data_IF_093160078059
#
_entry.id   IF_093160078059
#
_cell.length_a   1.000
_cell.length_b   1.000
_cell.length_c   1.000
_cell.angle_alpha   90.00
_cell.angle_beta   90.00
_cell.angle_gamma   90.00
#
_symmetry.space_group_name_H-M   'P 1'
#
loop_
_entity.id
_entity.type
_entity.pdbx_description
1 polymer ?
#
# COMPACT_ATOMS: atom_id res chain seq x y z
N UNK A 1 0.17 22.17 23.00
CA UNK A 1 0.05 20.61 23.50
C UNK A 1 1.12 19.59 23.16
N UNK A 2 1.45 19.37 24.92
CA UNK A 2 3.31 18.72 25.21
C UNK A 2 3.20 18.05 24.04
N UNK A 3 4.44 17.90 23.19
CA UNK A 3 4.95 16.49 22.52
C UNK A 3 5.50 15.79 23.73
N UNK A 4 4.81 14.96 24.50
CA UNK A 4 5.81 13.66 25.09
C UNK A 4 6.87 13.08 24.30
N UNK A 5 8.51 13.58 25.08
CA UNK A 5 9.49 13.19 24.62
C UNK A 5 9.54 11.46 24.54
N UNK A 6 9.64 10.98 23.40
CA UNK A 6 9.94 9.75 23.07
C UNK A 6 11.36 9.14 23.46
N UNK A 7 12.33 9.72 24.25
CA UNK A 7 13.33 9.22 24.33
C UNK A 7 13.58 7.60 25.24
N UNK A 8 14.25 7.00 24.17
CA UNK A 8 14.05 5.62 24.58
C UNK A 8 12.70 4.56 24.41
N UNK A 9 11.90 5.23 23.81
CA UNK A 9 10.65 4.20 23.62
C UNK A 9 10.45 3.94 21.79
N UNK A 10 10.37 2.34 22.01
CA UNK A 10 10.18 1.65 20.63
C UNK A 10 8.89 2.14 19.97
N UNK A 11 8.69 2.05 18.89
CA UNK A 11 7.13 1.59 18.39
C UNK A 11 6.48 0.02 18.53
N UNK A 12 5.58 -0.15 19.01
CA UNK A 12 4.47 -0.90 18.75
C UNK A 12 4.32 -1.58 17.62
N UNK A 13 5.10 -2.39 17.17
CA UNK A 13 4.28 -3.19 15.81
C UNK A 13 3.33 -3.39 14.98
N UNK A 14 2.61 -3.90 16.39
CA UNK A 14 0.99 -4.73 16.34
C UNK A 14 0.02 -3.60 15.89
N UNK A 15 0.39 -1.99 16.36
CA UNK A 15 -0.63 -1.21 16.45
C UNK A 15 0.18 0.27 15.15
N UNK A 16 1.45 -0.29 14.41
CA UNK A 16 2.11 0.83 14.03
C UNK A 16 1.56 0.98 12.50
N UNK A 17 0.81 2.66 12.18
CA UNK A 17 0.20 2.30 11.20
C UNK A 17 0.66 1.95 10.15
N UNK A 18 1.91 2.09 9.48
CA UNK A 18 2.71 1.88 8.47
C UNK A 18 2.69 0.14 8.79
N UNK A 19 2.72 -0.19 9.29
CA UNK A 19 2.95 -1.82 9.60
C UNK A 19 1.40 -2.34 8.87
N UNK A 20 0.06 -1.87 9.44
CA UNK A 20 -1.07 -2.23 9.27
C UNK A 20 -1.55 -1.65 7.62
N UNK A 21 -1.24 -0.91 7.13
CA UNK A 21 -1.25 -0.23 5.64
C UNK A 21 -0.95 -1.73 4.83
N UNK A 22 0.77 -1.60 5.20
CA UNK A 22 0.94 -3.09 4.68
C UNK A 22 0.52 -3.89 4.31
N UNK A 23 0.48 -4.47 5.87
CA UNK A 23 -0.66 -5.99 5.96
C UNK A 23 -1.43 -6.10 5.08
N UNK A 24 -2.60 -4.45 5.43
CA UNK A 24 -4.13 -4.64 4.64
C UNK A 24 -3.45 -4.74 2.79
N UNK A 25 -1.88 -4.20 2.15
CA UNK A 25 -2.38 -3.70 0.87
C UNK A 25 -1.70 -5.07 0.54
N UNK A 26 -0.94 -6.37 1.51
CA UNK A 26 -0.92 -7.49 1.03
C UNK A 26 -2.17 -8.57 1.09
N UNK A 27 -3.34 -8.48 2.00
CA UNK A 27 -4.25 -9.06 1.71
C UNK A 27 -5.29 -8.37 0.40
N UNK A 28 -4.61 -7.51 0.16
CA UNK A 28 -5.78 -6.60 -0.95
C UNK A 28 -4.90 -7.29 -2.36
N UNK A 29 -3.64 -7.64 -2.10
CA UNK A 29 -2.80 -8.01 -3.24
C UNK A 29 -3.19 -9.74 -3.39
N UNK A 30 -3.32 -10.54 -2.55
CA UNK A 30 -4.18 -11.21 -2.21
C UNK A 30 -5.38 -11.80 -2.74
N UNK A 31 -6.18 -10.88 -2.48
CA UNK A 31 -7.61 -11.22 -3.02
C UNK A 31 -7.92 -10.61 -4.33
N UNK A 32 -6.97 -9.62 -4.86
CA UNK A 32 -6.79 -9.37 -6.02
C UNK A 32 -6.27 -10.66 -6.82
N UNK A 33 -5.14 -11.03 -6.98
CA UNK A 33 -4.68 -12.32 -7.32
C UNK A 33 -5.62 -13.55 -7.73
N UNK A 34 -6.32 -13.57 -6.68
CA UNK A 34 -7.48 -15.20 -6.36
C UNK A 34 -8.87 -14.53 -7.40
N UNK A 35 -9.12 -13.42 -7.34
CA UNK A 35 -10.47 -12.88 -7.68
C UNK A 35 -10.12 -12.28 -9.60
N UNK A 36 -9.41 -11.08 -9.65
CA UNK A 36 -9.34 -10.62 -11.18
C UNK A 36 -8.43 -11.20 -12.03
N UNK A 37 -8.41 -12.08 -12.36
CA UNK A 37 -8.45 -13.57 -13.68
C UNK A 37 -8.02 -12.75 -15.06
N UNK A 38 -8.45 -11.55 -15.41
CA UNK A 38 -8.71 -11.01 -16.39
C UNK A 38 -6.83 -10.24 -17.04
N UNK A 39 -5.76 -10.76 -16.23
CA UNK A 39 -4.50 -10.06 -16.09
C UNK A 39 -4.05 -8.32 -16.11
N UNK A 40 -4.92 -8.48 -15.32
CA UNK A 40 -4.99 -6.82 -14.96
C UNK A 40 -3.99 -6.65 -13.30
N UNK A 41 -3.62 -5.84 -13.23
CA UNK A 41 -2.89 -4.90 -11.80
C UNK A 41 -3.88 -4.54 -11.67
N UNK A 42 -4.16 -4.05 -10.20
CA UNK A 42 -4.85 -3.30 -9.58
C UNK A 42 -4.73 -1.49 -10.22
N UNK A 43 -3.52 -1.28 -10.44
CA UNK A 43 -2.99 -0.05 -11.27
C UNK A 43 -3.39 0.20 -12.74
N UNK A 44 -3.56 -0.63 -13.44
CA UNK A 44 -3.77 -1.03 -14.20
C UNK A 44 -5.33 -0.48 -14.95
N UNK A 45 -5.88 -1.69 -13.82
CA UNK A 45 -7.45 -1.54 -13.91
C UNK A 45 -8.15 -0.49 -13.62
N UNK A 46 -7.35 0.71 -12.50
CA UNK A 46 -7.09 2.11 -12.33
C UNK A 46 -6.91 3.24 -13.58
N UNK A 47 -6.24 2.92 -13.80
CA UNK A 47 -5.97 3.71 -15.26
C UNK A 47 -6.77 3.48 -16.06
N UNK A 48 -7.58 2.08 -16.57
CA UNK A 48 -8.62 2.06 -17.77
C UNK A 48 -9.79 2.84 -16.83
N UNK A 49 -10.29 2.77 -15.63
CA UNK A 49 -11.30 3.23 -15.10
C UNK A 49 -11.31 4.37 -15.39
N UNK A 50 -10.08 5.47 -14.69
CA UNK A 50 -9.64 6.69 -15.24
C UNK A 50 -9.87 7.25 -16.50
N UNK A 51 -9.25 6.30 -17.34
CA UNK A 51 -9.88 6.92 -18.74
C UNK A 51 -11.30 6.52 -19.40
N UNK A 52 -11.74 5.24 -18.78
CA UNK A 52 -13.42 5.27 -19.14
C UNK A 52 -14.40 6.40 -18.83
N UNK A 53 -14.39 7.24 -17.78
CA UNK A 53 -14.66 8.54 -17.23
C UNK A 53 -14.24 9.34 -17.39
N UNK A 54 -13.10 10.10 -18.06
CA UNK A 54 -12.31 11.07 -18.46
C UNK A 54 -12.44 10.62 -20.14
N UNK A 55 -12.14 10.06 -20.70
CA UNK A 55 -12.35 9.65 -22.16
C UNK A 55 -10.76 9.99 -22.40
N UNK A 56 -10.30 10.88 -23.17
CA UNK A 56 -8.82 11.63 -23.72
C UNK A 56 -8.02 12.34 -22.65
N UNK A 57 -6.85 11.57 -22.14
CA UNK A 57 -6.37 12.65 -20.95
C UNK A 57 -4.79 12.28 -21.44
N UNK A 58 -3.53 13.55 -20.54
CA UNK A 58 -2.46 13.02 -20.80
C UNK A 58 -1.81 12.58 -19.58
N UNK A 59 -0.51 11.83 -19.77
CA UNK A 59 -0.35 10.85 -18.29
C UNK A 59 0.24 11.84 -17.43
N UNK A 60 0.42 13.02 -17.79
CA UNK A 60 0.51 13.63 -16.34
C UNK A 60 -0.55 13.91 -15.65
N UNK A 61 -2.03 13.91 -16.58
CA UNK A 61 -3.12 14.03 -15.41
C UNK A 61 -3.68 12.63 -14.89
N UNK A 62 -3.33 11.26 -15.60
CA UNK A 62 -3.19 10.05 -15.40
C UNK A 62 -2.12 9.98 -13.44
N UNK A 63 -1.29 10.37 -13.88
CA UNK A 63 0.05 10.30 -12.74
C UNK A 63 -0.74 11.10 -11.78
N UNK A 64 -1.32 11.99 -11.98
CA UNK A 64 -2.20 12.73 -10.49
C UNK A 64 -3.11 12.13 -9.81
N UNK A 65 -3.94 11.82 -10.88
CA UNK A 65 -5.69 10.93 -10.24
C UNK A 65 -5.24 9.57 -9.91
N UNK A 66 -4.07 9.10 -10.53
CA UNK A 66 -3.56 7.66 -9.79
C UNK A 66 -2.55 7.66 -8.43
N UNK A 67 -2.03 9.06 -8.72
CA UNK A 67 -0.91 9.65 -7.45
C UNK A 67 0.25 8.60 -8.14
N UNK A 68 0.47 8.20 -9.06
CA UNK A 68 1.91 7.54 -9.76
C UNK A 68 2.86 8.77 -9.96
N UNK A 69 4.01 8.58 -9.82
CA UNK A 69 5.03 9.50 -10.21
C UNK A 69 5.11 9.05 -12.08
N UNK A 70 5.94 10.19 -12.73
CA UNK A 70 5.94 10.22 -14.06
C UNK A 70 6.88 8.74 -14.57
N UNK A 71 7.91 8.37 -14.33
CA UNK A 71 8.37 7.42 -14.46
C UNK A 71 7.38 6.33 -14.38
N UNK A 72 6.91 5.82 -13.20
CA UNK A 72 5.60 4.79 -13.03
C UNK A 72 4.58 4.87 -13.85
N UNK A 73 3.79 5.99 -14.73
CA UNK A 73 3.08 5.93 -15.49
C UNK A 73 3.41 5.96 -16.66
N UNK A 74 4.09 6.45 -17.15
CA UNK A 74 4.65 6.22 -18.33
C UNK A 74 5.26 4.76 -18.41
N UNK A 75 5.92 3.60 -17.53
CA UNK A 75 6.10 2.46 -17.94
C UNK A 75 4.69 1.68 -18.06
N UNK A 76 3.69 2.07 -16.80
CA UNK A 76 1.95 1.57 -16.49
C UNK A 76 1.69 1.82 -18.20
N UNK A 77 1.54 2.94 -18.62
CA UNK A 77 0.59 3.34 -19.56
C UNK A 77 1.14 2.70 -21.01
N UNK A 78 3.04 2.22 -21.37
CA UNK A 78 3.29 1.81 -22.22
C UNK A 78 3.11 0.41 -22.17
N UNK A 79 2.97 -0.35 -21.07
CA UNK A 79 2.51 -1.78 -21.15
C UNK A 79 0.76 -2.10 -21.77
N UNK A 80 0.41 -1.17 -21.14
CA UNK A 80 -1.32 -1.23 -21.25
C UNK A 80 -1.40 -0.71 -23.14
N UNK A 81 -0.27 0.03 -23.49
CA UNK A 81 -0.54 0.13 -24.92
C UNK A 81 0.30 -0.76 -26.07
N UNK A 82 1.01 -1.47 -25.16
CA UNK A 82 1.75 -2.98 -25.71
C UNK A 82 1.01 -3.93 -25.39
N UNK A 83 -0.17 -4.07 -24.85
CA UNK A 83 -1.16 -5.04 -24.70
C UNK A 83 -2.73 -5.00 -25.53
N UNK A 84 -2.46 -3.52 -26.39
CA UNK A 84 -3.67 -2.87 -27.23
C UNK A 84 -4.82 -2.58 -26.36
N UNK A 85 -4.74 -2.17 -24.78
CA UNK A 85 -5.63 -1.91 -24.03
C UNK A 85 -6.36 -0.11 -24.15
N UNK A 86 -5.20 0.63 -24.32
CA UNK A 86 -4.97 2.01 -24.85
C UNK A 86 -4.25 2.10 -25.98
N UNK A 87 -4.73 3.33 -26.17
CA UNK A 87 -4.24 4.20 -27.53
C UNK A 87 -3.77 5.21 -27.18
N UNK A 88 -2.49 5.79 -28.14
CA UNK A 88 -1.96 6.87 -27.41
C UNK A 88 -2.40 8.00 -29.30
N UNK A 89 -3.17 8.76 -29.26
CA UNK A 89 -3.28 9.73 -30.32
C UNK A 89 -2.80 10.96 -30.42
N UNK A 90 -1.56 11.08 -31.50
CA UNK A 90 -1.89 12.85 -31.91
C UNK A 90 -2.67 13.90 -31.31
N UNK A 91 -2.63 14.88 -30.58
CA UNK A 91 -3.49 15.90 -30.42
C UNK A 91 -3.46 16.56 -31.64
N UNK A 92 -4.20 17.10 -32.41
CA UNK A 92 -4.62 17.49 -33.79
C UNK A 92 -4.32 19.23 -33.58
N UNK A 93 -4.41 20.07 -32.20
CA UNK A 93 -4.19 21.14 -31.76
C UNK A 93 -2.97 21.57 -31.26
N UNK A 94 -2.68 20.19 -30.57
CA UNK A 94 -1.08 20.51 -30.12
C UNK A 94 -0.30 19.48 -30.39
N UNK A 95 0.57 19.17 -31.67
CA UNK A 95 1.21 18.05 -31.94
C UNK A 95 2.24 17.52 -30.76
N UNK A 96 2.49 18.67 -29.77
CA UNK A 96 3.12 17.52 -28.57
C UNK A 96 2.68 17.31 -27.79
N UNK A 97 1.17 17.33 -27.78
CA UNK A 97 0.18 16.15 -26.89
C UNK A 97 0.41 14.94 -27.50
N UNK A 98 0.16 14.14 -26.46
CA UNK A 98 -0.11 12.37 -26.89
C UNK A 98 -1.07 12.03 -26.00
N UNK A 99 -2.21 12.36 -25.71
CA UNK A 99 -3.68 12.12 -24.92
C UNK A 99 -3.30 10.57 -25.06
N UNK A 100 -3.56 9.86 -24.26
CA UNK A 100 -4.18 8.72 -23.69
C UNK A 100 -5.93 7.91 -23.77
N UNK A 101 -6.22 6.87 -24.46
CA UNK A 101 -7.63 6.48 -24.17
C UNK A 101 -7.63 5.22 -24.48
N UNK A 102 -8.77 4.68 -24.02
CA UNK A 102 -9.47 3.35 -24.47
C UNK A 102 -9.58 2.76 -25.35
N UNK A 103 -8.80 1.91 -26.22
CA UNK A 103 -9.39 0.90 -27.08
C UNK A 103 -10.71 0.25 -26.94
N UNK A 104 -10.76 -0.11 -27.68
CA UNK A 104 -11.91 -1.15 -27.97
C UNK A 104 -12.49 -2.29 -27.16
N UNK A 105 -10.75 -2.94 -26.78
CA UNK A 105 -10.28 -3.71 -25.84
C UNK A 105 -10.41 -3.80 -24.48
N UNK A 106 -9.76 -2.21 -24.22
CA UNK A 106 -9.65 -1.42 -23.14
C UNK A 106 -11.14 -1.09 -22.39
N UNK A 107 -11.94 -0.97 -22.99
CA UNK A 107 -13.62 -1.10 -22.52
C UNK A 107 -14.03 -2.39 -22.44
N UNK A 108 -13.66 -3.45 -23.40
CA UNK A 108 -14.41 -4.86 -22.96
C UNK A 108 -13.79 -5.20 -21.74
N UNK A 109 -12.35 -5.07 -21.44
CA UNK A 109 -11.49 -5.49 -20.59
C UNK A 109 -11.95 -4.68 -19.16
N UNK A 110 -11.97 -3.73 -18.91
CA UNK A 110 -13.01 -2.89 -17.90
C UNK A 110 -14.06 -3.36 -17.50
N UNK A 111 -15.15 -3.50 -18.22
CA UNK A 111 -16.55 -3.98 -18.43
C UNK A 111 -16.28 -5.81 -17.60
N UNK A 112 -15.49 -6.02 -17.96
CA UNK A 112 -15.30 -7.73 -17.50
C UNK A 112 -14.41 -7.36 -16.48
N UNK A 113 -12.94 -6.61 -15.68
CA UNK A 113 -12.59 -6.71 -14.34
C UNK A 113 -13.65 -5.93 -13.81
N UNK A 114 -14.72 -4.89 -13.74
CA UNK A 114 -14.92 -4.51 -13.31
C UNK A 114 -16.01 -5.16 -11.76
N UNK A 115 -16.97 -6.29 -12.30
CA UNK A 115 -17.62 -7.38 -10.76
C UNK A 115 -16.85 -8.06 -10.19
N UNK A 116 -15.42 -8.57 -10.73
CA UNK A 116 -14.04 -9.17 -9.87
C UNK A 116 -13.64 -7.94 -8.67
N UNK A 117 -13.23 -6.65 -9.38
CA UNK A 117 -13.01 -5.52 -8.57
C UNK A 117 -14.06 -5.54 -7.53
N UNK A 118 -14.81 -5.25 -7.62
CA UNK A 118 -16.16 -4.82 -6.49
C UNK A 118 -16.15 -5.74 -5.61
N UNK A 119 -16.45 -7.20 -6.08
CA UNK A 119 -15.89 -7.97 -5.18
C UNK A 119 -14.46 -8.33 -4.06
N UNK A 120 -13.56 -7.78 -4.96
CA UNK A 120 -12.19 -7.84 -4.11
C UNK A 120 -12.54 -6.84 -2.87
N UNK A 121 -13.07 -5.29 -3.65
CA UNK A 121 -13.34 -4.22 -2.50
C UNK A 121 -14.36 -4.66 -1.52
N UNK A 122 -15.39 -5.58 -1.23
CA UNK A 122 -16.49 -6.34 -0.30
C UNK A 122 -15.40 -6.82 0.29
N UNK A 123 -15.03 -7.66 -0.13
CA UNK A 123 -13.71 -8.62 0.39
C UNK A 123 -13.33 -8.41 1.25
N UNK A 124 -12.37 -7.26 1.19
CA UNK A 124 -11.60 -7.01 1.73
C UNK A 124 -12.09 -5.96 3.06
N UNK A 125 -13.26 -5.41 2.98
CA UNK A 125 -13.89 -4.71 4.53
C UNK A 125 -15.21 -6.14 4.89
N UNK A 126 -14.71 -7.04 4.81
CA UNK A 126 -16.32 -8.01 5.20
C UNK A 126 -15.95 -8.20 6.38
N UNK A 127 -15.10 -8.48 7.30
CA UNK A 127 -14.80 -8.08 8.57
C UNK A 127 -15.39 -6.71 9.48
N UNK A 128 -15.44 -6.19 8.49
CA UNK A 128 -15.86 -4.62 9.19
C UNK A 128 -17.53 -4.43 9.44
N UNK A 129 -18.71 -4.23 10.11
CA UNK A 129 -19.81 -3.70 9.70
C UNK A 129 -20.06 -2.24 8.88
N UNK A 130 -21.26 -2.13 8.53
CA UNK A 130 -21.07 -0.80 7.65
C UNK A 130 -21.14 0.26 8.33
N UNK A 131 -21.19 0.69 9.48
CA UNK A 131 -20.88 2.08 9.78
C UNK A 131 -19.00 2.18 10.08
N UNK A 132 -18.83 0.88 10.62
CA UNK A 132 -17.12 0.76 10.80
C UNK A 132 -16.62 0.93 9.40
N UNK A 133 -16.87 0.33 8.12
CA UNK A 133 -16.54 0.23 6.94
C UNK A 133 -16.56 1.96 6.08
N UNK A 134 -17.99 2.70 6.59
CA UNK A 134 -17.65 4.27 6.40
C UNK A 134 -16.95 5.08 6.79
N UNK A 135 -16.65 4.72 8.28
CA UNK A 135 -15.65 4.90 9.30
C UNK A 135 -14.05 4.99 8.61
N UNK A 136 -13.64 3.46 8.26
CA UNK A 136 -12.61 3.47 7.66
C UNK A 136 -12.04 4.00 6.34
N UNK A 137 -13.30 3.91 5.42
CA UNK A 137 -13.14 4.86 4.35
C UNK A 137 -12.80 6.56 4.60
N UNK A 138 -13.41 7.10 5.38
CA UNK A 138 -13.60 8.81 5.64
C UNK A 138 -11.96 8.75 6.09
N UNK A 139 -11.48 7.98 7.52
CA UNK A 139 -10.17 8.08 7.77
C UNK A 139 -9.07 7.83 6.93
N UNK A 140 -8.89 6.32 6.08
CA UNK A 140 -8.11 5.92 5.25
C UNK A 140 -8.19 7.08 4.19
N UNK A 141 -8.99 8.02 3.09
CA UNK A 141 -9.35 8.82 2.32
C UNK A 141 -8.36 9.94 3.19
N UNK A 142 -8.28 10.18 4.42
CA UNK A 142 -7.93 11.68 4.74
C UNK A 142 -6.42 11.02 4.61
N UNK A 143 -5.69 9.97 5.03
CA UNK A 143 -4.59 9.65 5.32
C UNK A 143 -3.73 9.09 4.04
N UNK A 144 -4.73 9.17 2.81
CA UNK A 144 -3.85 8.65 1.70
C UNK A 144 -4.22 9.90 0.96
N UNK A 145 -4.87 10.90 1.11
CA UNK A 145 -4.58 12.42 0.27
C UNK A 145 -4.24 12.94 0.92
N UNK A 146 -3.56 13.10 2.26
CA UNK A 146 -3.09 14.06 3.26
C UNK A 146 -3.99 15.17 3.33
N UNK A 147 -5.60 14.92 3.54
CA UNK A 147 -6.60 15.79 3.13
C UNK A 147 -7.40 14.83 2.51
N UNK A 148 -8.47 16.16 1.77
CA UNK A 148 -9.65 15.45 1.14
C UNK A 148 -9.26 15.31 -0.36
N UNK A 149 -9.97 13.48 -0.37
CA UNK A 149 -10.04 13.55 -2.26
C UNK A 149 -9.94 14.27 -2.82
N UNK A 150 -9.35 14.05 -4.20
CA UNK A 150 -10.63 15.13 -5.44
C UNK A 150 -11.57 14.60 -5.56
N UNK A 151 -11.95 15.92 -5.83
CA UNK A 151 -13.89 15.51 -5.93
C UNK A 151 -13.87 15.03 -7.61
N UNK A 152 -14.94 14.09 -7.66
CA UNK A 152 -15.12 13.45 -8.87
C UNK A 152 -15.97 14.96 -9.80
N UNK A 153 -16.14 16.17 -9.46
CA UNK A 153 -16.68 17.06 -10.36
C UNK A 153 -15.52 18.16 -10.35
N UNK A 154 -14.25 17.77 -10.22
CA UNK A 154 -13.30 18.28 -10.88
C UNK A 154 -13.94 19.29 -12.14
N UNK A 155 -13.25 20.30 -12.15
CA UNK A 155 -13.85 21.35 -13.11
C UNK A 155 -12.98 21.20 -14.30
N UNK A 156 -12.17 21.37 -13.77
CA UNK A 156 -10.71 21.35 -14.80
C UNK A 156 -10.48 19.77 -15.44
N UNK A 157 -11.29 18.72 -15.35
CA UNK A 157 -11.61 17.42 -15.95
C UNK A 157 -11.52 17.92 -17.44
N UNK A 158 -11.00 17.42 -18.75
CA UNK A 158 -11.28 17.36 -20.25
C UNK A 158 -12.47 16.71 -19.93
N UNK A 159 -12.95 17.79 -21.09
CA UNK A 159 -14.77 17.05 -21.08
C UNK A 159 -14.89 16.22 -22.13
N UNK A 160 -14.25 15.20 -22.39
CA UNK A 160 -13.79 14.25 -23.50
C UNK A 160 -15.92 13.38 -22.95
N UNK A 161 -16.37 13.01 -24.30
CA UNK A 161 -17.26 12.60 -24.16
C UNK A 161 -17.18 11.17 -23.60
N UNK A 162 -18.04 10.99 -22.44
CA UNK A 162 -18.13 10.00 -21.06
C UNK A 162 -19.13 8.92 -22.07
N UNK A 163 -18.39 7.72 -21.39
CA UNK A 163 -19.05 6.86 -22.38
C UNK A 163 -19.78 5.88 -21.13
N UNK A 164 -20.95 6.72 -21.41
CA UNK A 164 -22.35 5.90 -19.80
C UNK A 164 -21.92 4.77 -19.69
N UNK A 165 -21.81 3.92 -20.93
CA UNK A 165 -22.14 2.37 -20.50
C UNK A 165 -20.88 1.50 -20.06
N UNK A 166 -19.64 2.43 -20.03
CA UNK A 166 -18.64 1.70 -18.90
C UNK A 166 -19.11 1.81 -18.02
N UNK A 167 -18.10 1.00 -16.73
CA UNK A 167 -18.30 0.91 -15.74
C UNK A 167 -17.96 2.74 -14.51
N UNK A 168 -19.40 2.86 -13.87
CA UNK A 168 -18.95 4.08 -13.35
C UNK A 168 -18.03 4.47 -11.58
N UNK A 169 -17.52 3.42 -11.17
CA UNK A 169 -16.69 3.29 -10.07
C UNK A 169 -15.59 4.01 -10.23
N UNK A 170 -16.19 4.50 -8.21
CA UNK A 170 -15.21 5.83 -8.03
C UNK A 170 -14.17 5.52 -7.60
N UNK A 171 -13.08 5.63 -7.43
CA UNK A 171 -11.84 4.83 -7.63
C UNK A 171 -11.27 5.48 -6.44
N UNK A 172 -11.60 6.88 -5.64
CA UNK A 172 -11.11 7.37 -4.96
C UNK A 172 -11.87 6.75 -3.72
N UNK A 173 -12.85 5.79 -4.18
CA UNK A 173 -13.64 5.03 -2.63
C UNK A 173 -13.86 3.66 -3.11
N UNK A 174 -12.39 3.48 -3.62
CA UNK A 174 -12.05 2.10 -3.82
C UNK A 174 -10.98 1.50 -2.31
N UNK A 175 -11.02 1.09 -1.31
CA UNK A 175 -10.14 0.70 -0.44
C UNK A 175 -8.52 0.08 -0.66
N UNK A 176 -8.50 -0.64 -1.70
CA UNK A 176 -7.79 -1.09 -2.08
C UNK A 176 -7.09 -0.04 -2.82
N UNK A 177 -7.21 1.40 -3.39
CA UNK A 177 -6.55 2.06 -3.87
C UNK A 177 -5.78 3.00 -3.02
N UNK A 178 -6.65 3.60 -1.65
CA UNK A 178 -6.65 4.26 -1.09
C UNK A 178 -5.43 3.54 0.13
N UNK A 179 -5.61 2.19 0.10
CA UNK A 179 -4.82 1.35 0.74
C UNK A 179 -2.94 1.56 0.59
N UNK A 180 -2.82 1.43 -0.92
CA UNK A 180 -2.04 1.45 -1.89
C UNK A 180 -1.18 2.91 -1.52
N UNK A 181 -2.38 3.94 -1.99
CA UNK A 181 -1.44 5.20 -1.57
C UNK A 181 -1.43 5.66 0.10
N UNK A 182 -1.49 5.22 1.10
CA UNK A 182 -1.30 5.28 2.25
C UNK A 182 -0.03 5.00 2.28
N UNK A 183 -0.09 3.27 1.43
CA UNK A 183 1.11 2.67 1.67
C UNK A 183 2.62 3.42 0.84
N UNK A 184 2.56 3.89 -0.79
CA UNK A 184 3.31 4.84 -0.94
C UNK A 184 3.36 6.07 0.21
N UNK A 185 2.97 6.71 0.44
CA UNK A 185 3.41 7.70 1.45
C UNK A 185 3.72 7.63 2.30
N UNK A 186 3.18 6.24 2.84
CA UNK A 186 4.23 5.59 3.92
C UNK A 186 5.88 5.19 3.66
N UNK A 187 5.93 4.99 2.67
CA UNK A 187 7.17 4.80 1.82
C UNK A 187 7.94 5.69 1.59
N UNK A 188 7.34 7.26 1.13
CA UNK A 188 8.06 8.61 1.21
C UNK A 188 8.26 9.04 2.54
N UNK A 189 7.80 8.79 3.16
CA UNK A 189 7.78 9.25 4.24
C UNK A 189 9.16 8.80 5.22
N UNK A 190 9.26 7.39 5.03
CA UNK A 190 10.25 6.69 5.91
C UNK A 190 11.43 6.72 5.28
N UNK A 191 12.01 6.79 3.62
CA UNK A 191 12.94 7.34 3.04
C UNK A 191 13.43 8.69 3.20
N UNK A 192 12.31 9.75 3.59
CA UNK A 192 12.81 10.90 4.25
C UNK A 192 13.19 11.43 5.42
N UNK A 193 12.63 10.24 6.31
CA UNK A 193 13.04 10.39 7.68
C UNK A 193 13.97 9.82 8.49
N UNK A 194 13.61 7.95 8.04
CA UNK A 194 14.35 7.34 8.52
C UNK A 194 15.87 6.95 7.72
N UNK A 195 15.52 6.01 6.69
CA UNK A 195 16.87 5.92 5.79
C UNK A 195 15.90 5.21 4.37
N UNK A 196 16.95 5.51 3.31
CA UNK A 196 16.96 4.73 2.30
C UNK A 196 17.24 3.58 1.17
N UNK A 197 18.45 3.26 2.49
CA UNK A 197 19.19 2.23 2.66
C UNK A 197 18.89 0.86 3.43
N UNK A 198 17.94 0.83 4.22
CA UNK A 198 16.95 0.07 5.50
C UNK A 198 15.25 0.03 5.06
N UNK A 199 14.71 -0.51 4.49
CA UNK A 199 12.97 -0.96 4.51
C UNK A 199 12.11 -0.74 5.68
N UNK A 200 11.66 -0.14 6.11
CA UNK A 200 10.43 -0.49 7.19
C UNK A 200 9.79 -1.73 7.61
N UNK A 201 9.80 -2.74 6.73
CA UNK A 201 10.22 -3.90 6.90
C UNK A 201 11.11 -4.90 7.59
N UNK A 202 12.63 -4.52 7.08
CA UNK A 202 13.71 -5.00 7.88
C UNK A 202 13.38 -4.47 9.09
N UNK A 203 12.90 -3.28 9.81
CA UNK A 203 12.94 -2.98 10.62
C UNK A 203 12.14 -3.41 11.72
N UNK A 204 10.87 -3.45 11.20
CA UNK A 204 9.96 -4.40 11.67
C UNK A 204 10.63 -5.68 12.42
N UNK A 205 11.34 -6.37 11.25
CA UNK A 205 12.13 -7.53 11.99
C UNK A 205 12.56 -7.01 12.81
N UNK A 206 13.49 -6.29 12.67
CA UNK A 206 14.32 -6.01 14.34
C UNK A 206 13.59 -5.87 15.78
N UNK A 207 12.63 -4.86 15.11
CA UNK A 207 11.06 -4.76 16.59
C UNK A 207 10.67 -6.15 17.11
N UNK A 208 10.77 -7.10 16.14
CA UNK A 208 9.77 -8.43 16.31
C UNK A 208 11.43 -9.21 17.16
N UNK A 209 12.12 -9.46 16.88
CA UNK A 209 13.27 -10.13 17.26
C UNK A 209 13.50 -9.12 19.07
N UNK A 210 13.54 -7.94 18.85
CA UNK A 210 13.79 -7.35 20.27
C UNK A 210 12.50 -7.78 20.97
N UNK A 211 11.44 -7.72 20.72
CA UNK A 211 10.20 -8.20 21.50
C UNK A 211 10.00 -9.55 22.05
N UNK A 212 10.29 -10.41 21.52
CA UNK A 212 10.32 -11.75 21.94
C UNK A 212 11.77 -12.53 20.67
N UNK A 213 12.85 -12.89 22.11
CA UNK A 213 14.11 -12.94 21.07
C UNK A 213 13.79 -14.50 20.73
N UNK A 214 14.93 -15.58 20.36
CA UNK A 214 14.61 -17.05 20.03
C UNK A 214 13.68 -17.19 19.09
N UNK A 215 13.14 -16.11 18.36
CA UNK A 215 12.57 -16.77 17.01
C UNK A 215 13.12 -17.57 16.12
N UNK A 216 12.57 -18.32 14.95
CA UNK A 216 12.76 -18.56 13.79
C UNK A 216 12.18 -18.30 12.88
N UNK A 217 13.48 -18.23 11.43
CA UNK A 217 12.53 -17.09 10.63
C UNK A 217 11.31 -17.37 10.05
N UNK A 218 10.51 -18.66 10.05
CA UNK A 218 9.49 -18.61 10.05
C UNK A 218 8.28 -17.95 10.94
N UNK A 219 8.34 -17.94 12.44
CA UNK A 219 8.18 -17.48 13.65
C UNK A 219 8.21 -15.74 13.48
N UNK A 220 9.27 -15.35 13.21
CA UNK A 220 9.74 -14.01 12.85
C UNK A 220 8.98 -13.59 11.62
N UNK A 221 8.65 -14.44 10.52
CA UNK A 221 8.65 -14.21 9.30
C UNK A 221 6.63 -13.73 9.03
N UNK A 222 6.00 -14.87 9.99
CA UNK A 222 4.61 -14.98 10.48
C UNK A 222 4.36 -13.37 11.25
N UNK A 223 5.31 -12.94 12.63
CA UNK A 223 4.97 -11.67 12.98
C UNK A 223 5.17 -10.73 12.53
N UNK A 224 5.78 -10.58 11.42
CA UNK A 224 6.16 -9.12 10.85
C UNK A 224 4.78 -9.43 9.40
N UNK A 225 3.54 -10.55 9.28
CA UNK A 225 3.29 -10.83 7.97
C UNK A 225 3.90 -10.87 6.42
N UNK A 226 5.09 -11.41 6.98
CA UNK A 226 5.42 -12.09 5.62
C UNK A 226 5.99 -13.42 5.40
N UNK A 227 6.00 -14.09 3.93
CA UNK A 227 5.48 -14.72 3.13
C UNK A 227 7.15 -15.64 3.09
N UNK A 228 7.11 -17.11 3.20
CA UNK A 228 8.48 -17.20 3.76
C UNK A 228 9.70 -17.44 3.15
N UNK A 229 9.59 -17.28 1.44
CA UNK A 229 10.40 -16.33 0.65
C UNK A 229 10.97 -15.19 1.13
N UNK A 230 10.23 -14.28 0.81
CA UNK A 230 10.14 -12.67 1.40
C UNK A 230 10.61 -12.54 3.28
N UNK A 231 10.25 -13.53 3.97
CA UNK A 231 11.37 -13.27 5.34
C UNK A 231 12.77 -14.08 5.44
N UNK A 232 12.87 -14.95 4.43
CA UNK A 232 13.99 -15.11 4.36
C UNK A 232 15.26 -14.37 3.89
N UNK A 233 14.96 -13.87 3.06
CA UNK A 233 15.67 -12.63 2.10
C UNK A 233 15.73 -11.16 2.86
N UNK A 234 14.60 -10.85 3.90
CA UNK A 234 14.89 -9.76 4.83
C UNK A 234 15.91 -10.52 5.65
N UNK A 235 15.52 -11.43 6.38
CA UNK A 235 16.27 -11.74 7.43
C UNK A 235 17.97 -12.23 6.95
N UNK A 236 18.14 -12.69 5.83
CA UNK A 236 19.44 -12.70 5.28
C UNK A 236 20.63 -11.53 5.13
N UNK A 237 19.33 -10.96 4.91
CA UNK A 237 20.14 -9.07 4.13
C UNK A 237 20.43 -8.49 5.75
N UNK A 238 19.54 -8.63 6.70
CA UNK A 238 19.77 -8.54 8.31
C UNK A 238 21.25 -9.00 8.67
N UNK A 239 21.56 -10.14 8.47
CA UNK A 239 22.32 -10.97 8.97
C UNK A 239 23.80 -10.33 8.18
N UNK A 240 23.67 -10.03 7.14
CA UNK A 240 24.57 -9.67 6.11
C UNK A 240 25.41 -7.90 6.36
N UNK A 241 24.16 -7.59 7.03
CA UNK A 241 24.74 -6.15 7.80
C UNK A 241 25.10 -6.69 9.07
N UNK A 242 25.33 -7.45 9.66
CA UNK A 242 25.55 -7.73 11.35
C UNK A 242 24.74 -7.54 12.32
N UNK A 243 23.40 -7.04 11.69
CA UNK A 243 22.17 -6.49 12.53
C UNK A 243 21.58 -7.90 13.77
N UNK A 244 21.41 -9.08 12.90
CA UNK A 244 20.85 -10.21 13.33
C UNK A 244 21.68 -11.25 13.27
N UNK A 245 21.55 -12.21 14.49
CA UNK A 245 22.45 -13.35 14.64
C UNK A 245 21.54 -14.76 14.44
N UNK A 246 22.32 -15.53 14.33
CA UNK A 246 21.62 -16.89 14.02
C UNK A 246 22.38 -18.16 15.02
N UNK A 247 21.80 -18.65 15.76
CA UNK A 247 22.33 -19.48 17.03
C UNK A 247 21.45 -20.65 16.82
N UNK A 248 22.12 -22.24 17.06
CA UNK A 248 21.62 -23.36 17.10
C UNK A 248 20.53 -23.70 18.01
N UNK A 249 19.42 -23.99 17.34
CA UNK A 249 18.66 -24.17 18.62
C UNK A 249 19.00 -25.86 19.58
N UNK A 250 19.25 -25.46 20.37
CA UNK A 250 19.50 -26.91 21.55
C UNK A 250 18.51 -27.59 21.57
N UNK A 251 17.22 -27.55 21.29
CA UNK A 251 15.70 -28.24 21.50
C UNK A 251 15.40 -29.62 20.22
N UNK A 252 16.03 -28.48 19.18
CA UNK A 252 16.01 -29.15 17.73
C UNK A 252 17.06 -28.73 16.99
N UNK A 253 17.96 -29.21 16.47
CA UNK A 253 19.50 -28.96 16.18
C UNK A 253 18.88 -28.85 14.47
N UNK A 254 17.67 -28.87 14.12
CA UNK A 254 17.26 -28.72 12.42
C UNK A 254 16.49 -27.01 12.68
N UNK A 255 16.24 -26.49 13.95
CA UNK A 255 15.87 -25.07 14.00
C UNK A 255 17.05 -23.73 14.14
N UNK A 256 16.98 -23.09 13.58
CA UNK A 256 18.11 -21.86 13.67
C UNK A 256 17.10 -20.55 14.61
N UNK A 257 17.79 -20.15 15.70
CA UNK A 257 17.18 -19.11 16.61
C UNK A 257 18.07 -17.93 15.98
N UNK A 258 16.60 -16.84 15.70
CA UNK A 258 17.59 -15.37 15.82
C UNK A 258 17.71 -14.57 16.72
N UNK A 259 18.49 -14.30 17.01
CA UNK A 259 18.76 -13.00 17.51
C UNK A 259 19.44 -11.22 17.24
N UNK A 260 18.97 -10.32 17.40
CA UNK A 260 19.71 -9.06 17.57
C UNK A 260 21.43 -9.08 18.40
N UNK A 261 22.42 -8.82 17.18
CA UNK A 261 23.27 -8.27 17.66
C UNK A 261 23.14 -6.90 18.71
N UNK A 262 24.46 -7.00 19.27
CA UNK A 262 24.40 -5.29 19.87
C UNK A 262 24.43 -4.29 18.44
N UNK A 263 25.00 -4.28 17.60
CA UNK A 263 24.88 -3.33 16.75
C UNK A 263 23.40 -3.41 16.11
N UNK A 264 22.67 -4.38 15.93
CA UNK A 264 21.10 -4.28 15.52
C UNK A 264 20.36 -3.88 16.48
N UNK A 265 20.56 -4.25 17.96
CA UNK A 265 19.68 -3.42 18.93
C UNK A 265 20.13 -1.65 18.75
N UNK A 266 21.36 -1.44 18.63
CA UNK A 266 21.92 0.17 18.75
C UNK A 266 20.90 1.25 17.47
N UNK A 267 21.45 0.22 16.40
CA UNK A 267 20.52 0.74 15.19
C UNK A 267 18.98 1.06 15.21
N UNK A 268 18.30 -0.27 15.80
CA UNK A 268 17.09 -0.16 16.19
C UNK A 268 16.10 0.58 17.21
N UNK A 269 17.29 0.97 18.30
CA UNK A 269 16.84 2.51 19.26
C UNK A 269 17.06 3.33 18.75
N UNK A 270 18.86 3.78 17.97
CA UNK A 270 19.13 4.68 17.35
C UNK A 270 18.08 5.45 16.28
N UNK A 271 16.84 4.79 15.54
CA UNK A 271 15.94 4.97 14.66
C UNK A 271 14.60 5.34 15.52
N UNK A 272 14.58 4.94 16.66
CA UNK A 272 12.69 4.99 17.68
C UNK A 272 12.11 6.15 17.09
N UNK A 273 12.85 7.39 17.05
CA UNK A 273 12.30 8.28 17.49
C UNK A 273 11.49 8.66 16.13
N UNK A 274 12.80 8.78 14.93
CA UNK A 274 12.54 9.19 13.65
C UNK A 274 11.42 7.75 12.78
N UNK A 275 11.20 6.34 13.41
CA UNK A 275 10.33 5.80 13.19
C UNK A 275 8.96 6.25 13.76
N UNK A 276 8.80 6.58 15.04
CA UNK A 276 7.24 7.38 16.03
C UNK A 276 7.14 8.69 15.07
N UNK A 277 8.05 9.57 14.67
CA UNK A 277 7.76 10.75 14.23
C UNK A 277 6.94 10.35 12.63
N UNK A 278 7.75 9.29 11.59
CA UNK A 278 6.57 8.71 10.46
C UNK A 278 5.49 8.46 10.48
N UNK A 279 5.09 7.88 11.68
CA UNK A 279 3.72 7.26 12.46
C UNK A 279 3.04 8.33 12.22
N UNK A 280 3.58 9.55 13.50
CA UNK A 280 2.87 10.74 13.60
C UNK A 280 2.37 11.85 12.26
N UNK A 281 3.52 11.51 11.28
CA UNK A 281 3.04 12.36 10.14
C UNK A 281 2.29 11.39 8.89
N UNK A 282 2.20 10.33 9.42
CA UNK A 282 0.93 9.57 8.37
C UNK A 282 0.25 9.39 8.64
N UNK A 283 -0.44 9.86 9.98
CA UNK A 283 -1.53 10.29 10.84
C UNK A 283 -1.87 11.49 10.88
N UNK A 284 -1.10 12.21 10.50
CA UNK A 284 -0.91 13.56 10.99
C UNK A 284 -2.64 14.35 10.54
N UNK A 285 -3.24 13.76 9.58
CA UNK A 285 -5.26 14.58 9.18
C UNK A 285 -6.04 14.03 10.56
N UNK A 286 -5.74 12.98 11.14
CA UNK A 286 -6.49 12.69 11.74
C UNK A 286 -5.92 13.18 13.33
N UNK A 287 -7.25 13.30 14.47
CA UNK A 287 -7.28 13.54 15.71
C UNK A 287 -7.01 12.39 16.49
N UNK A 288 -6.80 12.32 17.46
CA UNK A 288 -6.07 11.43 18.76
C UNK A 288 -7.38 10.03 18.30
N UNK A 289 -8.80 10.65 18.51
CA UNK A 289 -9.36 9.60 18.87
C UNK A 289 -9.73 9.08 17.23
N UNK A 290 -9.54 9.71 16.31
CA UNK A 290 -9.67 8.99 14.68
C UNK A 290 -8.45 8.10 14.83
N UNK A 291 -6.88 8.30 14.94
CA UNK A 291 -5.71 7.89 14.53
C UNK A 291 -6.30 6.32 15.47
N UNK A 292 -6.52 6.22 17.01
CA UNK A 292 -7.33 5.03 17.89
C UNK A 292 -8.18 4.15 16.64
N UNK A 293 -9.10 4.82 16.27
CA UNK A 293 -10.19 4.02 15.43
C UNK A 293 -10.18 3.28 14.22
N UNK A 294 -8.58 4.50 13.62
CA UNK A 294 -8.01 4.02 12.21
C UNK A 294 -7.46 2.76 12.90
N UNK A 295 -6.97 2.46 13.68
CA UNK A 295 -5.92 1.58 14.07
C UNK A 295 -6.75 0.09 14.51
N UNK A 296 -7.96 0.26 14.93
CA UNK A 296 -8.92 -0.24 15.54
C UNK A 296 -9.02 -1.44 14.27
N UNK A 297 -9.68 -0.39 13.10
CA UNK A 297 -10.21 -0.83 12.01
C UNK A 297 -9.43 -1.61 10.98
N UNK A 298 -8.39 -0.71 10.90
CA UNK A 298 -7.05 -1.40 10.07
C UNK A 298 -7.04 -3.09 10.55
N UNK A 299 -6.44 -3.04 11.92
CA UNK A 299 -6.36 -4.12 13.08
C UNK A 299 -7.27 -5.50 12.24
N UNK A 300 -8.55 -5.14 12.39
CA UNK A 300 -9.40 -6.15 11.73
C UNK A 300 -9.67 -6.65 10.73
N UNK A 301 -9.38 -5.85 9.86
CA UNK A 301 -9.17 -5.64 8.34
C UNK A 301 -7.76 -6.81 8.09
N UNK A 302 -6.74 -6.51 8.75
CA UNK A 302 -5.69 -7.15 8.55
C UNK A 302 -5.66 -8.02 9.23
N UNK A 303 -6.07 -8.70 10.15
CA UNK A 303 -5.89 -10.30 11.28
C UNK A 303 -6.84 -11.41 10.35
N UNK A 304 -8.58 -10.76 9.82
CA UNK A 304 -9.12 -11.74 9.28
C UNK A 304 -8.90 -12.29 8.08
N UNK A 305 -7.31 -11.18 7.10
CA UNK A 305 -6.95 -12.00 5.77
C UNK A 305 -5.63 -12.75 6.54
N UNK A 306 -4.99 -12.60 7.59
CA UNK A 306 -4.03 -13.41 8.17
C UNK A 306 -4.47 -14.46 8.51
N UNK A 307 -5.62 -15.05 9.08
CA UNK A 307 -5.86 -16.30 9.20
C UNK A 307 -7.29 -17.36 8.13
N UNK A 308 -6.74 -16.39 6.95
CA UNK A 308 -7.71 -17.42 5.78
C UNK A 308 -6.67 -17.63 4.74
N UNK A 309 -5.41 -17.48 4.89
CA UNK A 309 -4.68 -18.24 4.01
C UNK A 309 -4.32 -20.19 4.27
#
# INVERSE_FOLDING_TARGET
>A
MTQETHVGRLPVLRTAPGHLVRCAQQAHTHLWQRHVLVGLTSVQYGILLVLGQRGKIDQKTIGRLMSLDKSTTADVVSRLTRRGLVTRQRDPRDGRRRPVCLSARGRLALTQATPAVVQVQRRLLDPLGENDREDLFTLLSRVAYQGDPPRDDDPDAPAGEVDAELPQERLHRHPGHLIRRAAQLHTTLWSGAVSRSITSVQYSVLLALHDAPRLDQRMVGSRVSLDKSTGGDVVARLQERGWVERTRDTDDARRNLLGLTDEGRDFLFGRAEAVIGVQDELLAPLSVEERRRFEVLMLRVTRAHEEGD
#
